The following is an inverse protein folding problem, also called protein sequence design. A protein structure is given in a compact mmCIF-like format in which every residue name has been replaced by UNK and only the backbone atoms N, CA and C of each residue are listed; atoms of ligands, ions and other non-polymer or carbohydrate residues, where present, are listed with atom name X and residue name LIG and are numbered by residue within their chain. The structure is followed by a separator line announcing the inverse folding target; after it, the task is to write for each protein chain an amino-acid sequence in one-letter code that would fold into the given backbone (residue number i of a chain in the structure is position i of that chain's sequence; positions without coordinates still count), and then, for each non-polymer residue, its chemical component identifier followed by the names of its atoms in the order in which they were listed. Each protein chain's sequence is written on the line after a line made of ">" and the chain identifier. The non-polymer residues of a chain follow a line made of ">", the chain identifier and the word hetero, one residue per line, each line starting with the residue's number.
data_IF_905812875115
#
_entry.id   IF_905812875115
#
_cell.length_a   1.000
_cell.length_b   1.000
_cell.length_c   1.000
_cell.angle_alpha   90.00
_cell.angle_beta   90.00
_cell.angle_gamma   90.00
#
_symmetry.space_group_name_H-M   'P 1'
#
loop_
_entity.id
_entity.type
_entity.pdbx_description
1 polymer ?
#
# COMPACT_ATOMS: atom_id res chain seq x y z
N UNK A 1 -33.79 3.90 -3.53
CA UNK A 1 -33.43 3.24 -1.92
C UNK A 1 -32.11 3.36 -1.22
N UNK A 2 -32.88 3.32 0.52
CA UNK A 2 -31.67 3.43 1.15
C UNK A 2 -30.80 2.41 1.05
N UNK A 3 -29.35 2.71 0.64
CA UNK A 3 -28.50 1.22 0.59
C UNK A 3 -28.04 1.16 1.84
N UNK A 4 -28.95 0.09 2.53
CA UNK A 4 -28.50 0.34 4.18
C UNK A 4 -27.23 -0.73 4.23
N UNK A 5 -26.06 0.09 4.32
CA UNK A 5 -24.63 -1.02 4.94
C UNK A 5 -25.09 -1.40 5.95
N UNK A 6 -24.08 -2.91 6.36
CA UNK A 6 -24.86 -3.53 7.57
C UNK A 6 -22.72 -3.49 7.94
N UNK A 7 -23.33 -3.13 9.65
CA UNK A 7 -21.61 -3.76 10.04
C UNK A 7 -21.42 -4.64 10.37
N UNK A 8 -19.78 -5.53 10.13
CA UNK A 8 -20.02 -6.97 10.32
C UNK A 8 -18.84 -7.35 11.71
N UNK A 9 -18.30 -8.38 12.15
CA UNK A 9 -17.23 -8.54 12.61
C UNK A 9 -16.72 -9.51 11.43
N UNK A 10 -15.00 -9.00 10.86
CA UNK A 10 -14.75 -10.13 10.06
C UNK A 10 -13.88 -10.91 10.34
N UNK A 11 -13.71 -12.11 10.51
CA UNK A 11 -12.88 -12.77 10.83
C UNK A 11 -12.03 -13.51 9.32
N UNK A 12 -10.24 -13.00 9.75
CA UNK A 12 -9.56 -13.39 9.00
C UNK A 12 -8.62 -14.46 9.23
N UNK A 13 -8.64 -15.55 8.05
CA UNK A 13 -7.36 -16.45 8.48
C UNK A 13 -5.84 -16.16 7.87
N UNK A 14 -5.22 -16.92 8.23
CA UNK A 14 -3.71 -17.21 7.69
C UNK A 14 -3.60 -17.11 6.21
N UNK A 15 -2.48 -15.69 5.97
CA UNK A 15 -2.24 -15.57 4.20
C UNK A 15 -3.57 -15.60 3.47
N UNK A 16 -5.02 -14.91 4.47
CA UNK A 16 -5.84 -14.21 3.18
C UNK A 16 -5.48 -13.10 3.00
N UNK A 17 -6.19 -13.16 1.68
CA UNK A 17 -6.25 -11.15 1.26
C UNK A 17 -7.91 -10.95 1.40
N UNK A 18 -8.24 -9.60 1.78
CA UNK A 18 -9.77 -8.99 1.91
C UNK A 18 -9.42 -7.51 0.88
N UNK A 19 -10.20 -7.73 0.42
CA UNK A 19 -10.50 -6.78 -1.13
C UNK A 19 -11.62 -5.83 -0.08
N UNK A 20 -11.55 -4.63 0.35
CA UNK A 20 -12.54 -3.68 0.64
C UNK A 20 -13.56 -3.35 -0.28
N UNK A 21 -13.36 -2.83 -1.56
CA UNK A 21 -14.29 -3.07 -2.50
C UNK A 21 -15.38 -3.81 -2.88
N UNK A 22 -14.79 -5.47 -2.51
CA UNK A 22 -15.90 -6.55 -2.69
C UNK A 22 -16.60 -6.74 -1.81
N UNK A 23 -15.99 -6.01 -0.36
CA UNK A 23 -16.82 -6.07 0.87
C UNK A 23 -17.99 -4.86 0.78
N UNK A 24 -17.64 -3.59 0.25
CA UNK A 24 -18.91 -2.61 -0.47
C UNK A 24 -19.77 -3.12 -0.92
N UNK A 25 -19.22 -3.78 -1.85
CA UNK A 25 -20.12 -4.66 -2.87
C UNK A 25 -21.36 -5.56 -2.77
N UNK A 26 -20.80 -5.98 -1.54
CA UNK A 26 -21.76 -6.46 -1.00
C UNK A 26 -22.96 -6.35 0.67
N UNK A 27 -22.48 -4.88 0.45
CA UNK A 27 -23.36 -3.94 1.22
C UNK A 27 -22.67 -3.67 2.64
N UNK A 28 -21.43 -4.35 2.72
CA UNK A 28 -20.54 -4.03 4.08
C UNK A 28 -19.75 -2.78 3.70
N UNK A 29 -20.20 -2.69 5.53
CA UNK A 29 -19.83 -0.74 5.78
C UNK A 29 -18.30 -1.05 6.20
N UNK A 30 -17.39 -0.55 5.13
CA UNK A 30 -16.19 -0.98 5.53
C UNK A 30 -15.09 0.10 6.40
N UNK A 31 -16.18 0.93 6.64
CA UNK A 31 -15.89 2.40 7.35
C UNK A 31 -16.16 1.67 9.51
N UNK A 32 -17.03 0.90 9.36
CA UNK A 32 -17.83 1.32 11.05
C UNK A 32 -17.27 -0.49 11.33
N UNK A 33 -16.88 -1.38 10.41
CA UNK A 33 -17.22 -2.81 10.64
C UNK A 33 -15.63 -3.31 11.17
N UNK A 34 -15.81 -4.35 11.81
CA UNK A 34 -14.07 -4.56 12.67
C UNK A 34 -14.07 -5.83 11.86
N UNK A 35 -12.31 -5.50 11.73
CA UNK A 35 -11.58 -7.36 11.17
C UNK A 35 -10.99 -7.92 12.22
N UNK A 36 -11.04 -8.95 12.80
CA UNK A 36 -10.23 -10.09 13.31
C UNK A 36 -8.85 -10.66 12.62
N UNK A 37 -7.84 -10.41 13.37
CA UNK A 37 -6.79 -11.63 12.21
C UNK A 37 -6.13 -12.88 13.50
N UNK A 38 -6.45 -14.31 13.40
CA UNK A 38 -6.52 -15.17 14.18
C UNK A 38 -6.77 -14.89 15.62
N UNK A 39 -7.96 -14.18 15.54
CA UNK A 39 -8.79 -13.66 17.03
C UNK A 39 -8.45 -12.27 17.65
N UNK A 40 -7.45 -11.88 16.84
CA UNK A 40 -7.30 -10.62 17.69
C UNK A 40 -7.75 -9.28 16.72
N UNK A 41 -8.54 -8.48 17.29
CA UNK A 41 -9.23 -7.04 16.53
C UNK A 41 -8.13 -6.29 15.84
N UNK A 42 -7.80 -5.66 15.27
CA UNK A 42 -7.05 -4.70 14.44
C UNK A 42 -7.23 -3.62 15.01
N UNK A 43 -6.69 -2.72 15.01
CA UNK A 43 -6.81 -1.41 15.53
C UNK A 43 -6.05 -0.48 15.04
N UNK A 44 -4.68 -0.92 14.45
CA UNK A 44 -3.90 -0.07 13.72
C UNK A 44 -2.47 0.02 14.60
N UNK A 45 -1.91 0.95 14.94
CA UNK A 45 -0.89 1.33 15.30
C UNK A 45 -0.10 2.53 15.15
N UNK A 46 1.19 2.67 16.23
CA UNK A 46 2.40 3.86 15.28
C UNK A 46 2.87 3.63 14.77
N UNK A 47 3.93 4.67 13.95
CA UNK A 47 4.55 4.19 13.14
C UNK A 47 6.00 4.45 13.48
N UNK A 48 6.94 3.06 13.09
CA UNK A 48 8.35 2.88 13.56
C UNK A 48 8.84 4.48 13.69
N UNK A 49 9.70 4.34 14.54
CA UNK A 49 10.94 5.73 14.89
C UNK A 49 12.35 4.73 14.36
N UNK A 50 12.63 3.90 14.33
CA UNK A 50 13.54 3.11 13.69
C UNK A 50 13.95 3.22 12.12
N UNK A 51 15.35 3.84 11.87
CA UNK A 51 15.63 3.62 10.27
C UNK A 51 14.98 3.07 9.47
N UNK A 52 14.78 2.97 8.17
CA UNK A 52 14.31 2.25 7.10
C UNK A 52 13.15 0.99 7.34
N UNK A 53 12.50 1.99 8.74
CA UNK A 53 11.04 0.94 8.74
C UNK A 53 10.23 1.87 8.44
N UNK A 54 10.25 2.84 7.77
CA UNK A 54 9.28 3.35 7.16
C UNK A 54 8.47 2.67 6.89
N UNK A 55 6.70 3.33 6.88
CA UNK A 55 5.42 3.06 6.96
C UNK A 55 5.38 1.23 7.57
N UNK A 56 5.99 1.14 8.37
CA UNK A 56 5.53 0.02 9.43
C UNK A 56 4.67 0.52 10.77
N UNK A 57 4.01 -0.36 11.17
CA UNK A 57 2.98 0.24 12.15
C UNK A 57 2.59 -0.93 13.46
N UNK A 58 2.58 -0.47 14.45
CA UNK A 58 1.97 -1.43 15.44
C UNK A 58 2.36 -1.00 16.74
N UNK A 59 1.93 -1.74 18.19
CA UNK A 59 2.52 -1.35 19.41
C UNK A 59 3.84 -1.46 19.94
N UNK A 60 4.64 -0.03 19.93
CA UNK A 60 6.05 0.05 20.34
C UNK A 60 5.90 -0.89 21.46
N UNK A 61 7.28 -1.62 21.35
CA UNK A 61 7.95 -1.98 22.65
C UNK A 61 9.53 -1.49 22.51
N UNK A 62 9.50 -0.61 23.70
CA UNK A 62 10.87 0.26 23.79
C UNK A 62 11.86 -1.00 24.42
N UNK A 63 11.28 -2.21 24.70
CA UNK A 63 13.30 -3.21 25.00
C UNK A 63 13.24 -4.01 23.53
N UNK A 64 12.60 -3.69 22.58
CA UNK A 64 13.14 -4.40 20.97
C UNK A 64 13.70 -3.55 20.86
N UNK A 65 15.05 -3.96 20.70
CA UNK A 65 15.58 -3.50 19.88
C UNK A 65 16.27 -3.28 18.42
N UNK A 66 15.39 -4.46 17.49
CA UNK A 66 15.22 -4.78 16.28
C UNK A 66 14.24 -3.51 15.14
N UNK A 67 13.05 -3.94 15.35
CA UNK A 67 12.01 -3.12 14.95
C UNK A 67 11.10 -2.05 16.11
N UNK A 68 11.40 -2.35 17.41
CA UNK A 68 11.05 -1.47 18.39
C UNK A 68 9.46 -1.42 18.19
N UNK A 69 9.18 -2.77 17.99
CA UNK A 69 7.49 -3.54 18.45
C UNK A 69 7.63 -4.59 19.10
N UNK A 70 6.19 -4.63 19.71
CA UNK A 70 5.64 -5.82 20.25
C UNK A 70 5.79 -7.11 19.56
N UNK A 71 6.10 -8.31 18.87
CA UNK A 71 6.38 -9.18 18.39
C UNK A 71 4.88 -9.63 17.97
N UNK A 72 4.60 -9.69 19.39
CA UNK A 72 2.83 -10.75 20.23
C UNK A 72 1.64 -10.07 19.63
N UNK A 73 1.77 -8.80 18.83
CA UNK A 73 1.15 -8.22 18.88
C UNK A 73 0.78 -7.76 17.01
N UNK A 74 -0.06 -7.47 16.53
CA UNK A 74 -0.27 -7.54 14.97
C UNK A 74 0.95 -5.91 14.57
N UNK A 75 1.26 -6.31 13.41
CA UNK A 75 2.48 -5.26 13.02
C UNK A 75 2.19 -5.04 11.42
N UNK A 76 1.43 -3.72 11.42
CA UNK A 76 1.16 -3.12 9.71
C UNK A 76 2.09 -2.94 8.93
N UNK A 77 2.42 -3.16 7.38
CA UNK A 77 2.93 -2.14 7.07
C UNK A 77 2.59 -1.71 5.98
N UNK A 78 1.89 -0.69 5.56
CA UNK A 78 1.40 0.69 4.82
C UNK A 78 2.22 0.45 3.38
N UNK A 79 1.84 -0.18 2.13
CA UNK A 79 2.15 -0.06 0.81
C UNK A 79 1.48 1.10 0.13
N UNK A 80 2.25 2.14 -0.10
CA UNK A 80 1.47 3.26 -1.01
C UNK A 80 1.10 2.60 -2.25
N UNK A 81 -0.15 3.23 -2.70
CA UNK A 81 -1.00 2.42 -3.68
C UNK A 81 -0.07 2.77 -5.08
N UNK A 82 0.72 2.04 -4.97
CA UNK A 82 1.65 1.79 -6.79
C UNK A 82 1.02 1.34 -7.78
N UNK A 83 0.89 1.93 -8.65
CA UNK A 83 1.14 1.39 -9.88
C UNK A 83 0.96 -0.11 -10.13
N UNK A 84 0.02 -0.95 -10.15
CA UNK A 84 0.52 -2.36 -10.32
C UNK A 84 1.62 -3.20 -10.91
N UNK A 85 1.89 -2.02 -12.34
CA UNK A 85 3.03 -2.38 -13.09
C UNK A 85 4.43 -2.04 -12.29
N UNK A 86 4.56 -1.02 -11.65
CA UNK A 86 5.54 -0.48 -10.92
C UNK A 86 5.80 -1.49 -9.94
N UNK A 87 5.16 -2.28 -9.24
CA UNK A 87 5.18 -3.39 -8.23
C UNK A 87 5.73 -4.74 -9.02
N UNK A 88 5.11 -4.52 -10.20
CA UNK A 88 5.37 -6.00 -11.16
C UNK A 88 6.91 -5.48 -10.94
N UNK A 89 7.37 -4.23 -11.95
CA UNK A 89 8.32 -4.22 -12.42
C UNK A 89 9.57 -3.89 -11.45
N UNK A 90 9.15 -3.72 -10.55
CA UNK A 90 10.42 -3.80 -8.77
C UNK A 90 11.02 -4.88 -8.38
N UNK A 91 9.80 -6.15 -8.44
CA UNK A 91 10.00 -7.27 -8.31
C UNK A 91 10.50 -8.09 -9.34
N UNK A 92 10.35 -7.84 -10.67
CA UNK A 92 11.30 -8.48 -11.37
C UNK A 92 12.96 -8.13 -11.49
N UNK A 93 12.95 -6.83 -11.10
CA UNK A 93 14.60 -6.12 -10.75
C UNK A 93 14.94 -7.22 -9.65
N UNK A 94 14.09 -7.58 -8.54
CA UNK A 94 14.54 -8.36 -7.78
C UNK A 94 15.50 -9.62 -7.74
N UNK A 95 14.50 -10.05 -8.95
CA UNK A 95 14.42 -11.13 -9.43
C UNK A 95 16.31 -11.47 -10.44
N UNK A 96 16.27 -10.22 -10.89
CA UNK A 96 17.34 -10.56 -11.81
C UNK A 96 18.64 -10.24 -10.82
N UNK A 97 18.61 -9.97 -9.40
CA UNK A 97 19.75 -9.37 -8.55
C UNK A 97 20.42 -10.74 -7.51
N UNK A 98 19.43 -12.29 -7.79
CA UNK A 98 20.18 -12.91 -7.76
C UNK A 98 20.47 -14.30 -8.71
N UNK A 99 21.08 -13.87 -9.42
CA UNK A 99 21.60 -14.87 -10.44
C UNK A 99 22.79 -14.45 -11.12
N UNK A 100 24.30 -14.87 -10.01
CA UNK A 100 25.22 -15.40 -11.08
C UNK A 100 26.54 -15.66 -9.61
N UNK A 101 26.86 -17.04 -9.61
CA UNK A 101 27.67 -17.48 -8.50
C UNK A 101 28.75 -17.49 -9.82
N UNK A 102 30.22 -16.86 -9.59
CA UNK A 102 31.57 -17.14 -9.43
C UNK A 102 31.44 -17.14 -10.75
N UNK A 103 32.73 -16.05 -11.39
CA UNK A 103 34.28 -16.53 -10.99
C UNK A 103 35.10 -15.05 -11.74
N UNK A 104 36.57 -15.31 -11.71
CA UNK A 104 37.16 -13.96 -12.12
C UNK A 104 37.56 -14.18 -13.42
N UNK A 105 38.23 -12.67 -13.69
CA UNK A 105 39.47 -12.25 -14.17
C UNK A 105 39.55 -11.17 -15.64
N UNK A 106 40.28 -10.24 -14.83
CA UNK A 106 40.94 -9.18 -15.47
C UNK A 106 41.15 -8.92 -17.30
N UNK A 107 41.35 -7.71 -17.17
CA UNK A 107 42.08 -6.79 -17.94
C UNK A 107 41.53 -6.17 -19.42
N UNK A 108 41.58 -4.20 -19.22
CA UNK A 108 41.83 -3.55 -19.93
C UNK A 108 40.89 -2.95 -21.22
N UNK A 109 41.26 -2.01 -21.50
CA UNK A 109 41.51 -0.79 -22.87
C UNK A 109 40.50 -1.54 -24.13
N UNK A 110 39.47 -0.48 -24.39
CA UNK A 110 38.92 0.08 -25.98
C UNK A 110 37.71 1.06 -25.51
N UNK A 111 38.75 2.14 -26.05
CA UNK A 111 37.45 3.67 -26.19
C UNK A 111 36.95 3.58 -27.55
N UNK A 112 35.33 3.16 -27.89
CA UNK A 112 35.09 4.01 -28.92
C UNK A 112 33.95 5.00 -28.87
N UNK A 113 33.91 5.92 -28.92
CA UNK A 113 33.10 7.09 -29.30
C UNK A 113 31.43 6.55 -30.50
N UNK A 114 30.45 7.23 -29.72
CA UNK A 114 30.03 8.27 -31.01
C UNK A 114 27.97 8.55 -30.08
N UNK A 115 27.71 9.78 -29.98
CA UNK A 115 26.44 10.17 -29.62
C UNK A 115 25.40 9.68 -30.55
N UNK A 116 24.01 9.29 -30.17
CA UNK A 116 22.79 10.04 -30.38
C UNK A 116 21.86 10.27 -29.51
N UNK A 117 21.79 11.17 -29.12
CA UNK A 117 20.32 12.06 -28.41
C UNK A 117 19.12 10.97 -27.73
N UNK A 118 19.15 11.78 -26.62
CA UNK A 118 18.08 11.13 -26.18
C UNK A 118 16.84 11.84 -25.69
N UNK A 119 16.30 11.92 -26.31
CA UNK A 119 14.86 12.80 -26.76
C UNK A 119 13.77 12.26 -25.05
N UNK A 120 13.80 13.19 -24.41
CA UNK A 120 13.05 12.65 -23.12
C UNK A 120 11.76 13.02 -23.46
N UNK A 121 11.14 13.18 -24.37
CA UNK A 121 10.02 12.97 -24.68
C UNK A 121 9.18 11.66 -24.44
N UNK A 122 8.87 11.54 -23.32
CA UNK A 122 8.21 9.90 -22.53
C UNK A 122 6.79 10.18 -23.95
N UNK A 123 6.53 9.00 -24.05
CA UNK A 123 5.35 8.77 -24.77
C UNK A 123 4.23 8.88 -24.13
N UNK A 124 3.12 10.08 -24.23
CA UNK A 124 1.88 10.54 -23.66
C UNK A 124 1.10 10.02 -24.60
N UNK A 125 0.42 8.87 -23.68
CA UNK A 125 -0.76 8.00 -24.36
C UNK A 125 -0.71 6.11 -24.29
N UNK A 126 -0.94 5.97 -22.93
CA UNK A 126 -2.13 4.87 -23.23
C UNK A 126 -1.93 4.64 -21.37
N UNK A 127 -2.94 5.28 -20.51
CA UNK A 127 -3.37 5.33 -19.23
C UNK A 127 -5.05 5.05 -19.57
N UNK A 128 -4.97 3.63 -20.33
CA UNK A 128 -6.30 2.75 -19.39
C UNK A 128 -5.76 1.77 -19.15
N UNK A 129 -6.07 2.02 -17.46
CA UNK A 129 -7.10 1.26 -16.83
C UNK A 129 -7.46 1.55 -15.25
N UNK A 130 -8.50 2.43 -15.24
CA UNK A 130 -9.76 1.82 -13.87
C UNK A 130 -9.00 1.31 -12.94
N UNK A 131 -7.39 1.09 -12.28
CA UNK A 131 -7.31 0.51 -10.91
C UNK A 131 -7.40 1.81 -9.97
N UNK A 132 -8.28 2.11 -9.28
CA UNK A 132 -8.78 3.04 -8.50
C UNK A 132 -7.66 2.91 -7.27
N UNK A 133 -6.51 4.19 -6.83
CA UNK A 133 -5.76 4.07 -6.28
C UNK A 133 -6.24 4.25 -4.53
N UNK A 134 -5.57 2.99 -4.06
CA UNK A 134 -5.89 3.06 -2.47
C UNK A 134 -4.66 2.44 -2.38
N UNK A 135 -4.39 2.57 -0.73
CA UNK A 135 -2.96 1.79 -0.58
C UNK A 135 -3.47 0.21 -0.14
N UNK A 136 -2.47 -1.06 -0.16
CA UNK A 136 -1.95 -2.05 0.58
C UNK A 136 -2.05 -2.17 1.60
N UNK A 137 -2.56 -2.71 2.93
CA UNK A 137 -1.97 -2.43 4.03
C UNK A 137 -1.82 -4.36 4.47
N UNK A 138 -0.73 -4.66 4.69
CA UNK A 138 0.05 -6.01 5.19
C UNK A 138 -0.33 -6.12 6.32
N UNK A 139 -0.95 -6.91 7.30
CA UNK A 139 -0.54 -7.44 8.33
C UNK A 139 -0.12 -8.51 8.84
N UNK A 140 0.92 -8.49 9.72
CA UNK A 140 1.87 -9.72 10.18
C UNK A 140 1.91 -10.08 11.61
N UNK A 141 1.48 -11.42 11.88
CA UNK A 141 1.22 -11.55 13.78
C UNK A 141 1.88 -13.23 13.18
N UNK A 142 2.44 -13.32 14.64
CA UNK A 142 2.90 -14.37 14.51
C UNK A 142 3.86 -15.09 13.15
N UNK A 143 3.41 -16.55 12.42
CA UNK A 143 3.97 -17.08 11.40
C UNK A 143 2.81 -16.48 9.83
N UNK A 144 2.13 -15.65 10.27
CA UNK A 144 1.05 -15.70 9.63
C UNK A 144 0.53 -14.49 8.82
N UNK A 145 0.62 -14.07 7.64
CA UNK A 145 0.06 -12.60 7.42
C UNK A 145 -1.04 -12.76 6.37
N UNK A 146 -1.38 -11.40 6.74
CA UNK A 146 -2.83 -11.00 5.85
C UNK A 146 -2.68 -9.49 5.35
N UNK A 147 -3.40 -10.01 3.98
CA UNK A 147 -3.37 -8.47 3.15
C UNK A 147 -4.70 -7.95 3.08
N UNK A 148 -4.70 -6.86 3.32
CA UNK A 148 -6.13 -5.92 2.70
C UNK A 148 -5.58 -5.13 1.90
N UNK A 149 -6.40 -4.96 0.72
CA UNK A 149 -6.46 -4.30 -0.47
C UNK A 149 -7.70 -3.24 -0.27
N UNK A 150 -6.99 -1.99 -0.94
CA UNK A 150 -8.21 -0.89 -0.88
C UNK A 150 -8.15 -0.49 0.34
N UNK A 151 -7.15 -0.08 0.83
CA UNK A 151 -7.35 0.22 2.44
C UNK A 151 -7.66 1.85 2.10
N UNK A 152 -7.99 2.59 2.69
CA UNK A 152 -8.27 3.99 2.86
C UNK A 152 -7.53 4.42 4.14
N UNK A 153 -6.32 5.22 4.00
CA UNK A 153 -5.52 6.09 5.39
C UNK A 153 -6.58 7.12 5.81
N UNK A 154 -7.50 7.82 4.69
CA UNK A 154 -8.36 9.16 5.32
C UNK A 154 -9.71 8.52 5.88
N UNK A 155 -9.84 7.47 5.60
CA UNK A 155 -11.17 7.10 6.47
C UNK A 155 -10.81 5.95 7.54
N UNK A 156 -9.42 5.67 7.53
CA UNK A 156 -9.35 4.59 8.25
C UNK A 156 -10.01 3.40 8.30
N UNK A 157 -10.23 2.88 7.39
CA UNK A 157 -11.11 1.79 6.68
C UNK A 157 -10.90 0.22 7.93
N UNK A 158 -12.22 -0.27 8.10
CA UNK A 158 -12.12 -2.04 9.17
C UNK A 158 -11.86 -1.28 10.27
N UNK A 159 -11.84 -0.05 11.15
CA UNK A 159 -11.64 0.84 11.56
C UNK A 159 -10.20 0.77 12.24
N UNK A 160 -9.24 0.09 11.55
CA UNK A 160 -7.51 0.10 11.48
C UNK A 160 -6.83 1.97 11.51
N UNK A 161 -6.50 2.63 12.44
CA UNK A 161 -5.96 3.87 12.25
C UNK A 161 -4.56 3.48 12.45
N UNK A 162 -3.89 4.21 12.00
CA UNK A 162 -2.41 4.45 11.39
C UNK A 162 -1.71 6.01 11.70
N UNK A 163 -0.90 6.11 12.70
CA UNK A 163 -0.57 7.56 12.97
C UNK A 163 0.72 7.25 12.18
N UNK A 164 0.80 8.09 10.97
CA UNK A 164 1.91 8.60 10.05
C UNK A 164 2.71 9.17 10.49
N UNK A 165 3.60 9.63 10.98
CA UNK A 165 4.73 10.61 11.21
C UNK A 165 6.25 10.27 10.33
N UNK A 166 6.28 9.36 9.15
CA UNK A 166 7.67 9.23 8.14
C UNK A 166 6.81 10.55 7.02
N UNK A 167 7.99 11.08 6.37
CA UNK A 167 7.30 11.69 5.33
C UNK A 167 6.91 10.60 4.04
N UNK A 168 7.33 9.29 4.14
CA UNK A 168 7.23 8.45 3.48
C UNK A 168 5.66 8.23 3.41
N UNK A 169 5.69 7.74 4.90
CA UNK A 169 4.35 7.41 4.66
C UNK A 169 2.71 8.79 4.82
N UNK A 170 3.28 10.46 5.01
CA UNK A 170 2.86 11.16 4.76
C UNK A 170 2.49 11.57 3.25
N UNK A 171 3.40 11.04 2.46
CA UNK A 171 3.63 11.06 0.88
C UNK A 171 2.87 10.45 0.06
N UNK A 172 1.99 9.42 0.89
CA UNK A 172 1.21 8.44 0.68
C UNK A 172 -0.19 9.14 0.87
N UNK A 173 -0.37 9.23 2.29
CA UNK A 173 -1.72 9.96 2.61
C UNK A 173 -1.97 11.23 1.85
N UNK A 174 -0.82 11.93 1.06
CA UNK A 174 -1.43 13.25 0.47
C UNK A 174 -1.19 12.71 -1.00
N UNK A 175 -1.08 11.59 -1.05
CA UNK A 175 -1.29 11.48 -2.96
C UNK A 175 -2.79 10.43 -2.58
N UNK A 176 -3.45 9.99 -1.96
CA UNK A 176 -4.61 9.95 -1.85
C UNK A 176 -5.79 10.88 -1.67
N UNK A 177 -5.20 11.70 -0.48
CA UNK A 177 -6.13 13.06 -0.56
C UNK A 177 -6.38 13.76 -1.93
N UNK A 178 -5.25 14.12 -2.68
CA UNK A 178 -5.48 14.72 -3.82
C UNK A 178 -6.27 13.74 -5.03
N UNK A 179 -6.05 12.49 -5.00
CA UNK A 179 -7.01 11.38 -5.44
C UNK A 179 -8.24 11.98 -5.21
N UNK A 180 -8.64 11.86 -4.07
CA UNK A 180 -10.11 12.09 -3.76
C UNK A 180 -10.55 13.34 -3.83
N UNK A 181 -9.82 14.76 -4.05
CA UNK A 181 -10.09 15.78 -4.32
C UNK A 181 -10.39 15.51 -5.79
N UNK A 182 -9.77 14.80 -6.80
CA UNK A 182 -9.67 15.23 -8.29
C UNK A 182 -11.20 14.50 -8.74
N UNK A 183 -11.50 13.73 -8.35
CA UNK A 183 -13.31 12.47 -7.92
C UNK A 183 -14.06 13.22 -7.97
N UNK A 184 -13.72 14.29 -6.84
CA UNK A 184 -15.25 15.23 -6.12
C UNK A 184 -15.79 16.40 -7.74
N UNK A 185 -14.02 17.34 -8.22
CA UNK A 185 -13.96 17.88 -8.81
C UNK A 185 -14.80 17.85 -10.66
N UNK A 186 -14.37 16.31 -10.70
CA UNK A 186 -15.02 15.92 -11.48
C UNK A 186 -16.18 15.32 -11.97
N UNK A 187 -16.96 15.32 -10.67
CA UNK A 187 -18.71 15.09 -10.22
C UNK A 187 -19.21 16.12 -10.46
N UNK A 188 -18.21 17.67 -9.69
CA UNK A 188 -19.17 19.22 -9.93
C UNK A 188 -18.80 19.29 -11.35
N UNK A 189 -18.30 19.15 -12.49
CA UNK A 189 -18.54 19.70 -13.49
C UNK A 189 -19.19 18.82 -14.06
N UNK A 190 -19.78 17.47 -14.28
CA UNK A 190 -20.46 16.35 -14.46
C UNK A 190 -21.84 17.35 -14.50
N UNK A 191 -22.68 17.81 -13.25
CA UNK A 191 -23.58 18.22 -12.65
C UNK A 191 -23.73 19.25 -13.45
N UNK A 192 -22.88 20.24 -13.16
CA UNK A 192 -23.13 21.60 -13.91
C UNK A 192 -23.40 21.74 -15.50
N UNK A 193 -22.81 20.42 -16.40
CA UNK A 193 -23.02 20.00 -18.06
C UNK A 193 -24.55 19.58 -18.01
N UNK A 194 -24.88 19.12 -16.80
CA UNK A 194 -26.11 18.35 -17.36
C UNK A 194 -27.75 19.12 -16.69
N UNK A 195 -27.49 20.20 -16.26
CA UNK A 195 -28.38 21.32 -15.54
C UNK A 195 -28.78 22.45 -16.69
#
# INVERSE_FOLDING_TARGET
>A
MSNNKTTEEIFAYPNQTIDLKVLESKGIDTIESKIYFLGIELHGGVESNQPYNECFFGELDSNDSNMGFNINKPIYFLQGGEDIDSVIARNEMTKQSTNEDSRQSTNSNAKVSNNSNMDCHSPKGLRNDKNIGTSTLQVFLHSSTLTILNYSLLDSSLHIKLECNSSESQEIQEKEKAQQESKDNDMDFIIKEVA
#
